data_IF_262651417854
#
_entry.id   IF_262651417854
#
_cell.length_a   1.000
_cell.length_b   1.000
_cell.length_c   1.000
_cell.angle_alpha   90.00
_cell.angle_beta   90.00
_cell.angle_gamma   90.00
#
_symmetry.space_group_name_H-M   'P 1'
#
loop_
_entity.id
_entity.type
_entity.pdbx_description
1 polymer ?
#
# COMPACT_ATOMS: atom_id res chain seq x y z
N UNK A 1 5.57 -19.77 -7.37
CA UNK A 1 6.87 -19.61 -7.56
C UNK A 1 6.73 -19.10 -5.87
N UNK A 2 7.36 -19.71 -4.89
CA UNK A 2 7.44 -19.25 -3.42
C UNK A 2 8.32 -18.02 -3.43
N UNK A 3 7.88 -16.86 -3.30
CA UNK A 3 8.44 -15.29 -3.54
C UNK A 3 9.12 -15.73 -1.81
N UNK A 4 10.21 -16.25 -1.84
CA UNK A 4 11.22 -16.01 -1.03
C UNK A 4 11.94 -14.80 -0.67
N UNK A 5 11.43 -13.59 -0.06
CA UNK A 5 12.48 -12.74 -0.43
C UNK A 5 12.99 -12.92 0.67
N UNK A 6 14.50 -12.45 0.42
CA UNK A 6 15.81 -12.05 0.99
C UNK A 6 16.11 -10.69 1.47
N UNK A 7 16.26 -10.77 3.13
CA UNK A 7 15.90 -9.33 3.83
C UNK A 7 17.85 -9.11 4.39
N UNK A 8 18.24 -8.22 3.88
CA UNK A 8 19.42 -7.75 4.47
C UNK A 8 19.95 -7.78 6.09
N UNK A 9 21.01 -7.75 6.88
CA UNK A 9 21.35 -7.91 7.76
C UNK A 9 20.91 -6.54 8.66
N UNK A 10 20.88 -5.32 7.99
CA UNK A 10 20.85 -3.95 8.52
C UNK A 10 19.32 -3.53 8.36
N UNK A 11 19.06 -4.12 7.40
CA UNK A 11 17.74 -4.42 7.18
C UNK A 11 16.68 -5.38 8.58
N UNK A 12 17.13 -6.19 8.69
CA UNK A 12 16.40 -7.31 9.89
C UNK A 12 16.94 -6.24 11.42
N UNK A 13 17.85 -5.66 11.70
CA UNK A 13 18.45 -4.94 12.89
C UNK A 13 17.74 -3.55 12.81
N UNK A 14 17.29 -2.91 11.73
CA UNK A 14 16.58 -1.81 12.04
C UNK A 14 15.08 -2.56 12.10
N UNK A 15 14.37 -3.43 11.78
CA UNK A 15 12.83 -3.60 11.67
C UNK A 15 13.01 -4.41 13.23
N UNK A 16 13.98 -4.90 13.75
CA UNK A 16 13.88 -5.29 15.33
C UNK A 16 13.81 -4.31 15.90
N UNK A 17 14.76 -3.03 15.80
CA UNK A 17 15.10 -1.87 17.14
C UNK A 17 13.39 -0.93 16.46
N UNK A 18 12.46 -1.41 15.51
CA UNK A 18 11.44 -0.96 15.09
C UNK A 18 9.66 -1.42 16.31
N UNK A 19 9.83 -2.56 15.79
CA UNK A 19 8.69 -3.54 16.53
C UNK A 19 9.46 -3.65 18.06
N UNK A 20 10.35 -4.04 18.43
CA UNK A 20 10.73 -4.16 19.60
C UNK A 20 10.60 -2.93 20.90
N UNK A 21 10.92 -2.22 20.38
CA UNK A 21 11.81 -0.91 21.11
C UNK A 21 10.91 0.31 20.75
N UNK A 22 10.16 0.44 19.52
CA UNK A 22 9.29 2.06 19.28
C UNK A 22 7.97 1.14 18.78
N UNK A 23 7.86 -0.05 19.27
CA UNK A 23 6.03 -0.40 19.08
C UNK A 23 5.42 -0.21 17.72
N UNK A 24 6.18 0.18 17.16
CA UNK A 24 5.98 0.28 15.42
C UNK A 24 5.37 -0.84 14.99
N UNK A 25 4.25 -1.32 14.89
CA UNK A 25 3.73 -2.90 14.65
C UNK A 25 3.32 -2.92 13.31
N UNK A 26 2.78 -1.89 12.30
CA UNK A 26 2.70 -1.29 10.90
C UNK A 26 4.04 -1.20 10.01
N UNK A 27 4.30 -2.24 9.32
CA UNK A 27 5.52 -2.25 8.17
C UNK A 27 4.75 -1.96 7.04
N UNK A 28 5.52 -1.64 6.34
CA UNK A 28 5.20 -1.09 4.60
C UNK A 28 6.59 -1.83 3.99
N UNK A 29 6.36 -2.66 3.14
CA UNK A 29 7.56 -3.78 2.62
C UNK A 29 7.26 -3.43 1.15
N UNK A 30 8.52 -3.26 0.55
CA UNK A 30 8.43 -3.57 -1.08
C UNK A 30 8.23 -4.83 -1.61
N UNK A 31 7.18 -5.62 -1.93
CA UNK A 31 7.13 -6.58 -2.70
C UNK A 31 7.30 -6.91 -3.74
N UNK A 32 7.32 -5.99 -5.00
CA UNK A 32 7.81 -6.14 -6.13
C UNK A 32 9.69 -6.60 -6.31
N UNK A 33 10.27 -6.42 -5.31
CA UNK A 33 11.87 -6.70 -4.95
C UNK A 33 11.89 -8.16 -4.17
N UNK A 34 12.85 -8.66 -4.51
CA UNK A 34 13.36 -9.86 -3.86
C UNK A 34 14.32 -9.93 -3.11
N UNK A 35 14.89 -8.93 -3.14
CA UNK A 35 16.03 -8.21 -1.70
C UNK A 35 15.62 -7.06 -1.27
N UNK A 36 15.39 -7.22 0.32
CA UNK A 36 14.81 -5.88 1.25
C UNK A 36 15.95 -5.89 1.64
N UNK A 37 16.37 -4.95 1.32
CA UNK A 37 17.00 -3.41 2.34
C UNK A 37 16.54 -2.62 3.22
N UNK A 38 16.88 -1.54 3.48
CA UNK A 38 16.70 -0.68 4.72
C UNK A 38 16.08 -0.07 4.06
N UNK A 39 15.51 0.76 2.84
CA UNK A 39 15.11 1.40 1.91
C UNK A 39 13.66 0.96 1.09
N UNK A 40 13.49 -0.59 1.42
CA UNK A 40 12.61 -1.32 1.20
C UNK A 40 11.65 -1.57 2.40
N UNK A 41 11.85 -1.69 3.65
CA UNK A 41 11.07 -1.01 4.66
C UNK A 41 11.14 -0.17 5.44
N UNK A 42 9.58 0.05 6.24
CA UNK A 42 8.90 1.40 6.37
C UNK A 42 8.56 0.73 7.40
N UNK A 43 8.35 1.62 8.90
CA UNK A 43 7.94 1.25 10.07
C UNK A 43 6.53 2.46 10.29
N UNK A 44 5.35 2.56 10.70
CA UNK A 44 4.78 3.17 11.38
C UNK A 44 3.98 2.45 12.29
N UNK A 45 3.34 4.09 13.32
CA UNK A 45 2.21 3.56 14.48
C UNK A 45 1.23 3.11 14.49
N UNK A 46 0.68 3.90 12.80
CA UNK A 46 -0.76 4.20 12.41
C UNK A 46 -0.90 3.08 11.26
N UNK A 47 -2.14 2.58 11.36
CA UNK A 47 -2.34 1.58 10.13
C UNK A 47 -2.63 2.85 8.96
N UNK A 48 -3.24 3.32 9.02
CA UNK A 48 -3.50 4.52 8.02
C UNK A 48 -2.77 5.58 7.21
N UNK A 49 -1.44 5.17 8.37
CA UNK A 49 -0.57 6.17 7.87
C UNK A 49 0.74 5.29 7.09
N UNK A 50 0.72 3.85 7.21
CA UNK A 50 1.08 2.57 6.89
C UNK A 50 0.68 2.73 5.33
N UNK A 51 -0.91 2.52 5.22
CA UNK A 51 -1.90 2.34 3.89
C UNK A 51 -1.63 3.42 3.31
N UNK A 52 -1.54 4.51 3.58
CA UNK A 52 -1.82 5.82 2.51
C UNK A 52 -0.08 6.38 2.67
N UNK A 53 1.11 5.44 2.89
CA UNK A 53 2.19 5.62 2.24
C UNK A 53 1.97 4.67 0.92
N UNK A 54 1.55 3.18 1.34
CA UNK A 54 1.67 2.42 -0.01
C UNK A 54 0.79 2.84 -0.76
N UNK A 55 -0.35 3.50 -0.67
CA UNK A 55 -1.24 4.20 -1.98
C UNK A 55 -0.61 5.24 -2.92
N UNK A 56 0.29 6.00 -2.17
CA UNK A 56 1.23 7.22 -2.26
C UNK A 56 1.93 6.40 -3.21
N UNK A 57 3.12 5.45 -3.06
CA UNK A 57 4.13 5.26 -3.21
C UNK A 57 4.20 4.09 -4.08
N UNK A 58 2.89 3.39 -4.91
CA UNK A 58 3.06 2.59 -5.87
C UNK A 58 3.14 3.08 -7.28
N UNK A 59 4.06 2.15 -7.71
CA UNK A 59 5.03 2.78 -9.05
C UNK A 59 4.61 1.48 -10.00
N UNK A 60 5.59 1.65 -11.44
CA UNK A 60 5.70 0.34 -11.65
C UNK A 60 6.66 -0.67 -11.72
N UNK A 61 7.78 -0.11 -10.47
CA UNK A 61 8.81 -0.48 -10.17
C UNK A 61 8.55 -0.64 -8.98
N UNK A 62 7.97 -0.12 -8.01
CA UNK A 62 7.43 -0.15 -6.51
C UNK A 62 6.34 -0.44 -6.31
N UNK A 63 6.05 -1.68 -5.19
CA UNK A 63 4.92 -1.84 -4.77
C UNK A 63 5.08 -1.91 -3.31
N UNK A 64 4.37 -1.36 -2.84
CA UNK A 64 4.47 -1.24 -1.55
C UNK A 64 2.99 -2.29 -0.95
N UNK A 65 3.88 -3.00 0.22
CA UNK A 65 2.20 -3.98 1.28
C UNK A 65 2.25 -3.64 2.82
N UNK A 66 1.22 -3.26 3.38
CA UNK A 66 0.93 -3.08 4.78
C UNK A 66 0.89 -4.60 5.63
N UNK A 67 1.90 -4.78 6.03
CA UNK A 67 1.71 -5.79 7.17
C UNK A 67 1.57 -5.42 8.82
N UNK A 68 1.05 -6.31 9.64
CA UNK A 68 0.95 -5.90 10.84
C UNK A 68 1.70 -7.37 11.86
N UNK A 69 2.92 -6.60 12.58
CA UNK A 69 3.56 -7.86 13.27
C UNK A 69 4.24 -7.12 14.59
N UNK A 70 3.86 -8.06 15.48
CA UNK A 70 4.08 -7.67 17.30
C UNK A 70 5.31 -8.00 17.08
N UNK A 71 5.63 -8.88 16.75
CA UNK A 71 7.24 -9.51 16.69
C UNK A 71 8.02 -9.31 15.45
N UNK A 72 9.58 -9.38 15.26
CA UNK A 72 10.63 -9.17 13.97
C UNK A 72 10.05 -11.12 13.96
N UNK A 73 9.75 -11.92 14.70
CA UNK A 73 9.75 -12.62 13.82
C UNK A 73 8.71 -13.35 12.84
N UNK A 74 7.40 -12.57 13.64
CA UNK A 74 5.88 -12.41 12.80
C UNK A 74 5.99 -11.41 11.44
N UNK A 75 6.97 -10.40 11.39
CA UNK A 75 7.33 -9.67 10.34
C UNK A 75 7.60 -10.26 9.47
N UNK A 76 8.97 -10.84 9.56
CA UNK A 76 10.14 -11.81 7.98
C UNK A 76 9.30 -12.80 8.00
N UNK A 77 8.29 -13.79 8.70
CA UNK A 77 7.80 -14.95 7.92
C UNK A 77 6.27 -14.14 7.15
N UNK A 78 6.00 -12.77 7.47
CA UNK A 78 5.11 -12.84 6.45
C UNK A 78 5.58 -12.21 5.03
N UNK A 79 6.69 -11.09 5.50
CA UNK A 79 7.45 -10.69 3.93
C UNK A 79 7.88 -12.08 3.45
N UNK A 80 8.61 -12.68 4.10
CA UNK A 80 8.72 -13.93 3.41
C UNK A 80 7.98 -14.88 2.52
N UNK A 81 6.73 -14.92 3.23
CA UNK A 81 5.54 -15.57 2.44
C UNK A 81 4.65 -14.60 1.48
N UNK A 82 5.08 -13.39 1.72
CA UNK A 82 4.35 -12.49 0.75
C UNK A 82 2.78 -12.49 1.19
N UNK A 83 2.53 -12.91 2.22
CA UNK A 83 0.99 -12.55 2.53
C UNK A 83 0.83 -11.15 2.63
N UNK A 84 -0.01 -10.80 2.42
CA UNK A 84 -0.56 -9.49 2.76
C UNK A 84 -2.29 -9.36 3.10
N UNK A 85 -2.30 -9.18 4.04
CA UNK A 85 -3.29 -8.88 4.68
C UNK A 85 -4.52 -7.73 4.35
N UNK A 86 -4.70 -8.12 3.35
CA UNK A 86 -5.41 -6.62 3.06
C UNK A 86 -4.91 -5.26 2.15
N UNK A 87 -4.55 -5.22 1.44
CA UNK A 87 -3.90 -3.80 0.43
C UNK A 87 -5.52 -3.73 -0.40
N UNK A 88 -6.98 -3.86 0.45
CA UNK A 88 -7.83 -3.08 -0.60
C UNK A 88 -7.41 -2.30 -1.63
N UNK A 89 -7.30 -2.79 -3.04
CA UNK A 89 -7.09 -2.01 -4.22
C UNK A 89 -8.17 -1.50 -4.35
N UNK A 90 -7.68 0.08 -3.93
CA UNK A 90 -8.60 1.32 -4.28
C UNK A 90 -8.37 1.59 -6.06
N UNK A 91 -9.06 0.88 -6.66
CA UNK A 91 -9.51 1.17 -7.52
C UNK A 91 -10.15 2.36 -8.40
N UNK A 92 -9.42 3.28 -7.52
CA UNK A 92 -9.95 4.80 -8.61
C UNK A 92 -9.80 4.81 -9.98
N UNK A 93 -11.27 4.15 -10.02
CA UNK A 93 -11.99 4.76 -11.84
C UNK A 93 -12.04 6.14 -11.74
N UNK A 94 -10.82 6.64 -12.65
CA UNK A 94 -10.77 7.96 -12.44
C UNK A 94 -11.01 7.79 -14.30
N UNK A 95 -12.25 8.08 -14.26
CA UNK A 95 -12.74 8.70 -15.62
C UNK A 95 -13.41 9.74 -15.92
N UNK A 96 -13.41 11.04 -15.77
CA UNK A 96 -12.72 12.33 -16.67
C UNK A 96 -14.21 12.45 -17.15
N UNK A 97 -14.79 13.38 -16.66
CA UNK A 97 -15.78 14.33 -17.63
C UNK A 97 -16.17 13.95 -18.99
N UNK A 98 -16.94 13.85 -19.92
CA UNK A 98 -17.63 14.25 -20.94
C UNK A 98 -18.44 15.44 -20.43
N UNK A 99 -18.36 16.31 -20.53
CA UNK A 99 -19.02 17.95 -20.70
C UNK A 99 -19.55 17.28 -22.00
N UNK A 100 -20.95 17.19 -22.53
CA UNK A 100 -21.50 17.38 -23.62
C UNK A 100 -22.61 17.96 -23.46
N UNK A 101 -23.03 19.09 -23.40
CA UNK A 101 -24.21 20.49 -24.97
C UNK A 101 -25.45 20.16 -23.62
N UNK A 102 -25.52 21.70 -23.28
CA UNK A 102 -26.33 22.83 -23.00
C UNK A 102 -27.56 22.12 -24.35
N UNK A 103 -28.49 21.89 -24.32
CA UNK A 103 -29.23 22.65 -24.80
C UNK A 103 -31.11 22.91 -24.14
N UNK A 104 -30.37 24.36 -24.30
CA UNK A 104 -31.74 25.06 -24.03
C UNK A 104 -32.81 24.88 -24.86
N UNK A 105 -33.79 24.49 -25.01
CA UNK A 105 -35.61 24.36 -25.80
C UNK A 105 -36.76 24.72 -24.50
N UNK A 106 -36.85 26.21 -24.28
CA UNK A 106 -37.69 26.68 -24.01
C UNK A 106 -38.45 26.40 -25.50
N UNK A 107 -39.94 26.17 -25.03
CA UNK A 107 -41.18 27.22 -25.43
C UNK A 107 -42.03 25.40 -25.79
N UNK A 108 -43.61 25.67 -25.28
CA UNK A 108 -44.57 25.87 -26.32
C UNK A 108 -45.42 24.36 -25.67
N UNK A 109 -45.94 23.89 -24.65
CA UNK A 109 -46.96 23.52 -24.22
C UNK A 109 -48.62 24.55 -25.03
N UNK A 110 -49.00 24.03 -26.10
CA UNK A 110 -50.28 24.44 -26.77
C UNK A 110 -51.29 23.38 -26.88
N UNK A 111 -52.47 23.65 -26.35
CA UNK A 111 -53.80 23.21 -26.41
C UNK A 111 -53.68 21.80 -27.51
N UNK A 112 -54.16 21.08 -27.18
CA UNK A 112 -55.93 20.40 -27.55
C UNK A 112 -57.00 20.04 -26.45
#
# INVERSE_FOLDING_TARGET
METEHVIEGDALAMMKVAIELHHHHWVAYNSAVYFINCDEVLFFKHKEEADEFCMNNISEFDIFQTIEAATLAEAVQQIKLGECYDCSVGREERNRGDMDDLDMSRGKGHRL
#
